data_IF_279796402157
#
_entry.id   IF_279796402157
#
_cell.length_a   1.000
_cell.length_b   1.000
_cell.length_c   1.000
_cell.angle_alpha   90.00
_cell.angle_beta   90.00
_cell.angle_gamma   90.00
#
_symmetry.space_group_name_H-M   'P 1'
#
loop_
_entity.id
_entity.type
_entity.pdbx_description
1 polymer ?
#
# COMPACT_ATOMS: atom_id res chain seq x y z
N UNK A 1 -17.18 -53.41 32.31
CA UNK A 1 -16.55 -53.67 31.24
C UNK A 1 -17.34 -53.99 29.93
N UNK A 2 -17.47 -53.23 28.67
CA UNK A 2 -16.55 -52.26 28.26
C UNK A 2 -16.70 -51.37 27.62
N UNK A 3 -16.28 -50.26 27.18
CA UNK A 3 -15.71 -49.25 26.05
C UNK A 3 -16.52 -49.53 24.71
N UNK A 4 -16.55 -48.59 24.01
CA UNK A 4 -15.80 -47.64 22.64
C UNK A 4 -16.71 -46.64 22.25
N UNK A 5 -16.66 -46.05 21.78
CA UNK A 5 -15.91 -44.69 21.99
C UNK A 5 -16.05 -42.95 22.28
N UNK A 6 -15.86 -42.11 22.41
CA UNK A 6 -15.85 -40.73 22.57
C UNK A 6 -15.48 -40.45 21.09
N UNK A 7 -15.60 -38.89 20.34
CA UNK A 7 -14.81 -38.51 19.79
C UNK A 7 -15.48 -38.56 18.14
N UNK A 8 -16.45 -38.47 17.69
CA UNK A 8 -17.05 -38.31 16.82
C UNK A 8 -18.25 -37.03 16.37
N UNK A 9 -17.85 -35.99 17.26
CA UNK A 9 -19.23 -34.49 16.82
C UNK A 9 -17.74 -33.42 17.38
N UNK A 10 -17.19 -33.41 16.93
CA UNK A 10 -16.60 -32.11 16.75
C UNK A 10 -15.21 -31.80 15.53
N UNK A 11 -16.29 -32.00 14.22
CA UNK A 11 -15.35 -32.04 13.02
C UNK A 11 -16.96 -31.48 12.15
N UNK A 12 -17.36 -30.20 12.71
CA UNK A 12 -18.25 -29.49 11.48
C UNK A 12 -17.94 -27.93 11.30
N UNK A 13 -16.55 -28.38 9.91
CA UNK A 13 -17.02 -27.49 9.15
C UNK A 13 -16.16 -26.20 9.48
N UNK A 14 -15.17 -25.42 10.18
CA UNK A 14 -14.51 -23.89 9.81
C UNK A 14 -13.95 -24.45 9.00
N UNK A 15 -14.81 -24.34 7.41
CA UNK A 15 -13.73 -24.29 6.01
C UNK A 15 -14.19 -22.78 6.16
N UNK A 16 -13.62 -21.95 6.75
CA UNK A 16 -13.60 -20.46 6.50
C UNK A 16 -12.61 -20.60 5.34
N UNK A 17 -12.87 -20.82 4.16
CA UNK A 17 -12.40 -20.73 2.74
C UNK A 17 -11.69 -19.37 3.24
N UNK A 18 -10.79 -18.97 3.46
CA UNK A 18 -9.42 -17.81 3.43
C UNK A 18 -9.30 -18.22 1.95
N UNK A 19 -9.81 -17.52 1.16
CA UNK A 19 -9.85 -16.69 -0.07
C UNK A 19 -8.45 -16.13 -0.24
N UNK A 20 -7.71 -16.65 -0.69
CA UNK A 20 -6.66 -15.98 -1.02
C UNK A 20 -6.82 -14.97 -1.90
N UNK A 21 -7.27 -13.74 -1.42
CA UNK A 21 -7.56 -12.51 -2.29
C UNK A 21 -5.84 -12.40 -3.44
N UNK A 22 -6.22 -13.39 -4.69
CA UNK A 22 -5.35 -13.09 -6.11
C UNK A 22 -5.83 -11.60 -6.17
N UNK A 23 -4.94 -10.75 -5.47
CA UNK A 23 -5.31 -9.67 -6.03
C UNK A 23 -5.50 -9.11 -7.54
N UNK A 24 -6.62 -8.32 -8.55
CA UNK A 24 -6.40 -8.24 -9.19
C UNK A 24 -5.22 -7.16 -9.79
N UNK A 25 -5.43 -7.22 -11.34
CA UNK A 25 -4.58 -5.88 -11.42
C UNK A 25 -4.87 -5.51 -13.12
N UNK A 26 -5.74 -4.50 -13.02
CA UNK A 26 -6.62 -3.54 -13.70
C UNK A 26 -5.39 -3.68 -15.11
N UNK A 27 -4.51 -2.85 -15.00
CA UNK A 27 -3.27 -2.67 -15.60
C UNK A 27 -2.76 -3.90 -16.94
N UNK A 28 -2.42 -5.35 -16.00
CA UNK A 28 -2.95 -6.52 -17.07
C UNK A 28 -3.52 -7.02 -17.30
N UNK A 29 -4.82 -6.67 -16.65
CA UNK A 29 -6.35 -7.34 -17.27
C UNK A 29 -6.43 -6.49 -18.68
N UNK A 30 -5.98 -5.15 -18.63
CA UNK A 30 -6.90 -4.51 -20.21
C UNK A 30 -5.65 -4.71 -21.08
N UNK A 31 -4.73 -4.90 -20.96
CA UNK A 31 -3.26 -5.45 -21.75
C UNK A 31 -3.55 -6.27 -22.56
N UNK A 32 -4.36 -7.02 -22.06
CA UNK A 32 -5.15 -8.34 -23.58
C UNK A 32 -5.85 -7.55 -24.53
N UNK A 33 -6.40 -6.51 -24.07
CA UNK A 33 -7.44 -6.13 -25.43
C UNK A 33 -6.70 -4.26 -25.73
N UNK A 34 -5.77 -5.01 -26.81
CA UNK A 34 -5.39 -3.78 -27.99
C UNK A 34 -6.12 -2.77 -28.03
N UNK A 35 -7.49 -2.36 -28.16
CA UNK A 35 -8.46 -1.54 -28.18
C UNK A 35 -9.08 -0.35 -27.20
N UNK A 36 -7.98 -1.06 -25.97
CA UNK A 36 -8.32 -0.59 -24.88
C UNK A 36 -7.16 0.16 -24.02
N UNK A 37 -5.80 0.41 -24.79
CA UNK A 37 -4.80 0.96 -24.68
C UNK A 37 -4.88 1.89 -24.21
N UNK A 38 -5.12 2.98 -24.93
CA UNK A 38 -5.45 4.73 -24.22
C UNK A 38 -5.75 4.73 -23.17
N UNK A 39 -7.09 4.26 -22.78
CA UNK A 39 -7.60 4.13 -21.64
C UNK A 39 -6.33 3.44 -20.20
N UNK A 40 -6.09 2.02 -20.74
CA UNK A 40 -4.66 1.59 -19.73
C UNK A 40 -3.50 2.70 -19.20
N UNK A 41 -3.22 2.85 -20.14
CA UNK A 41 -2.37 4.72 -20.49
C UNK A 41 -2.43 5.36 -19.56
N UNK A 42 -3.63 5.90 -19.65
CA UNK A 42 -4.13 6.96 -18.64
C UNK A 42 -4.42 6.52 -16.88
N UNK A 43 -4.99 5.27 -16.75
CA UNK A 43 -5.07 5.16 -15.64
C UNK A 43 -3.77 4.46 -15.24
N UNK A 44 -2.63 3.97 -15.59
CA UNK A 44 -1.09 3.89 -15.52
C UNK A 44 -0.90 5.45 -15.08
N UNK A 45 -0.69 6.29 -15.62
CA UNK A 45 -0.38 8.04 -15.58
C UNK A 45 -0.74 8.87 -14.09
N UNK A 46 -1.99 8.69 -14.74
CA UNK A 46 -2.80 9.00 -13.29
C UNK A 46 -3.00 8.48 -12.23
N UNK A 47 -2.20 7.54 -11.82
CA UNK A 47 -1.60 6.52 -10.94
C UNK A 47 -3.27 6.08 -10.54
N UNK A 48 -4.20 6.20 -10.94
CA UNK A 48 -5.40 5.53 -10.43
C UNK A 48 -5.87 3.64 -11.07
N UNK A 49 -4.84 3.01 -11.66
CA UNK A 49 -3.82 2.26 -12.04
C UNK A 49 -4.49 1.02 -10.25
N UNK A 50 -3.22 1.91 -9.60
CA UNK A 50 -3.00 1.36 -8.52
C UNK A 50 -4.15 1.47 -7.07
N UNK A 51 -5.19 2.56 -7.35
CA UNK A 51 -6.19 2.99 -6.23
C UNK A 51 -6.91 1.56 -6.50
N UNK A 52 -7.61 1.75 -8.05
CA UNK A 52 -8.02 0.33 -8.37
C UNK A 52 -7.83 -1.15 -8.01
N UNK A 53 -6.34 -0.98 -7.70
CA UNK A 53 -5.73 -2.42 -7.86
C UNK A 53 -6.32 -2.86 -6.29
N UNK A 54 -6.24 -1.89 -5.28
CA UNK A 54 -6.49 -1.67 -4.28
C UNK A 54 -7.72 -1.81 -3.50
N UNK A 55 -9.12 -2.04 -3.99
CA UNK A 55 -10.32 -2.21 -3.93
C UNK A 55 -10.36 -3.54 -4.68
N UNK A 56 -11.87 -3.76 -3.83
CA UNK A 56 -12.87 -5.18 -4.44
C UNK A 56 -13.86 -4.68 -4.62
N UNK A 57 -14.82 -5.77 -5.17
CA UNK A 57 -16.16 -5.10 -5.17
C UNK A 57 -16.29 -3.83 -6.12
N UNK A 58 -15.37 -4.06 -7.49
CA UNK A 58 -15.78 -2.75 -8.29
C UNK A 58 -16.08 -2.84 -9.84
N UNK A 59 -16.17 -1.90 -10.61
CA UNK A 59 -16.29 -2.05 -11.56
C UNK A 59 -15.54 -1.05 -12.66
N UNK A 60 -15.09 -1.00 -13.97
CA UNK A 60 -14.31 -0.51 -14.16
C UNK A 60 -15.21 0.02 -15.76
N UNK A 61 -15.60 1.17 -16.12
CA UNK A 61 -16.20 1.33 -17.58
C UNK A 61 -15.22 2.02 -18.24
N UNK A 62 -14.58 0.82 -18.47
CA UNK A 62 -13.55 1.06 -19.73
C UNK A 62 -14.36 1.78 -20.99
N UNK A 63 -13.39 2.73 -21.62
CA UNK A 63 -13.29 3.57 -22.85
C UNK A 63 -12.56 2.86 -24.09
N UNK A 64 -13.02 2.61 -25.13
CA UNK A 64 -12.11 2.23 -26.34
C UNK A 64 -11.27 3.51 -26.89
N UNK A 65 -10.30 3.45 -27.47
CA UNK A 65 -9.09 4.29 -27.84
C UNK A 65 -9.83 5.44 -29.10
N UNK A 66 -11.41 5.03 -29.66
CA UNK A 66 -11.74 6.11 -30.54
C UNK A 66 -12.59 7.11 -29.01
N UNK A 67 -13.56 6.49 -27.90
CA UNK A 67 -13.61 7.27 -26.96
C UNK A 67 -12.88 8.03 -26.29
N UNK A 68 -11.57 7.71 -25.79
CA UNK A 68 -10.58 8.06 -25.42
C UNK A 68 -9.95 9.53 -26.15
N UNK A 69 -10.03 9.19 -27.38
CA UNK A 69 -9.39 9.93 -28.49
C UNK A 69 -10.10 11.38 -28.29
N UNK A 70 -11.53 11.23 -27.99
CA UNK A 70 -12.78 12.38 -28.39
C UNK A 70 -12.39 13.55 -26.97
N UNK A 71 -11.80 12.54 -25.59
CA UNK A 71 -12.12 13.23 -24.38
C UNK A 71 -10.35 13.61 -24.83
N UNK A 72 -9.33 13.03 -24.80
CA UNK A 72 -7.86 13.78 -25.24
C UNK A 72 -8.03 15.12 -26.17
N UNK A 73 -8.80 15.27 -27.10
CA UNK A 73 -9.05 16.30 -28.11
C UNK A 73 -9.50 17.44 -27.25
N UNK A 74 -9.97 17.50 -25.83
CA UNK A 74 -10.67 18.47 -24.80
C UNK A 74 -9.04 19.20 -24.36
N UNK A 75 -7.80 18.75 -24.54
CA UNK A 75 -6.63 19.04 -23.75
C UNK A 75 -7.13 19.22 -22.00
N UNK A 76 -7.50 18.15 -21.85
CA UNK A 76 -7.93 17.79 -19.95
C UNK A 76 -6.05 17.86 -19.74
N UNK A 77 -6.09 18.65 -18.47
CA UNK A 77 -4.54 18.27 -16.99
C UNK A 77 -4.88 16.81 -16.97
N UNK A 78 -3.41 16.38 -16.13
CA UNK A 78 -3.58 15.01 -16.02
C UNK A 78 -4.30 14.68 -14.83
N UNK A 79 -4.70 15.91 -14.16
CA UNK A 79 -5.74 15.94 -12.69
C UNK A 79 -6.71 15.69 -12.91
N UNK A 80 -7.18 16.70 -14.04
CA UNK A 80 -8.63 16.81 -14.58
C UNK A 80 -8.97 15.51 -14.83
N UNK A 81 -7.78 14.78 -15.92
CA UNK A 81 -8.14 13.30 -16.70
C UNK A 81 -8.55 12.27 -15.46
N UNK A 82 -7.63 12.50 -14.31
CA UNK A 82 -7.84 11.81 -13.60
C UNK A 82 -9.23 11.41 -12.94
N UNK A 83 -9.88 12.87 -12.50
CA UNK A 83 -11.33 12.94 -12.32
C UNK A 83 -12.12 12.10 -13.24
N UNK A 84 -12.19 12.91 -14.14
CA UNK A 84 -13.16 11.73 -15.86
C UNK A 84 -12.77 10.13 -15.04
N UNK A 85 -11.59 9.62 -15.32
CA UNK A 85 -11.44 8.30 -14.80
C UNK A 85 -12.03 7.83 -13.58
N UNK A 86 -12.08 8.76 -12.66
CA UNK A 86 -12.17 8.25 -11.45
C UNK A 86 -13.73 8.11 -11.60
N UNK A 87 -14.67 9.07 -12.34
CA UNK A 87 -16.05 8.86 -12.54
C UNK A 87 -15.96 7.47 -13.33
N UNK A 88 -15.92 6.83 -14.17
CA UNK A 88 -15.46 5.76 -15.05
C UNK A 88 -15.35 4.65 -13.91
N UNK A 89 -15.51 4.79 -12.36
CA UNK A 89 -14.83 3.03 -11.53
C UNK A 89 -16.16 3.60 -10.63
N UNK A 90 -17.11 2.91 -10.74
CA UNK A 90 -17.87 2.36 -9.89
C UNK A 90 -17.86 1.59 -8.45
N UNK A 91 -18.00 2.02 -7.22
CA UNK A 91 -17.73 1.10 -6.40
C UNK A 91 -18.65 0.07 -5.76
N UNK A 92 -19.06 -0.04 -6.61
CA UNK A 92 -20.24 -1.58 -6.33
C UNK A 92 -19.92 -2.56 -7.93
N UNK A 93 -20.12 -4.19 -7.67
CA UNK A 93 -19.73 -4.76 -8.63
C UNK A 93 -21.19 -5.25 -9.51
N UNK A 94 -20.99 -4.54 -11.43
CA UNK A 94 -21.93 -4.76 -12.24
C UNK A 94 -21.53 -5.70 -13.24
N UNK A 95 -21.28 -6.94 -13.13
CA UNK A 95 -20.87 -7.38 -14.35
C UNK A 95 -22.43 -7.71 -15.46
N UNK A 96 -22.14 -8.27 -16.31
CA UNK A 96 -23.44 -7.98 -17.58
C UNK A 96 -24.34 -8.71 -17.21
N UNK A 97 -24.37 -9.49 -16.74
CA UNK A 97 -25.69 -10.22 -15.80
C UNK A 97 -26.25 -9.56 -14.87
N UNK A 98 -25.48 -9.30 -13.74
CA UNK A 98 -26.22 -8.27 -13.15
C UNK A 98 -26.79 -6.78 -13.95
N UNK A 99 -26.32 -6.10 -14.78
CA UNK A 99 -27.06 -5.04 -15.27
C UNK A 99 -28.07 -5.35 -16.15
N UNK A 100 -28.50 -6.50 -16.84
CA UNK A 100 -29.62 -6.76 -17.11
C UNK A 100 -30.71 -7.33 -16.22
N UNK A 101 -30.36 -7.62 -14.89
CA UNK A 101 -31.07 -7.69 -14.23
C UNK A 101 -31.11 -6.47 -12.86
N UNK A 102 -31.27 -5.61 -13.23
CA UNK A 102 -31.42 -4.39 -12.38
C UNK A 102 -32.61 -4.10 -11.79
N UNK A 103 -33.16 -4.52 -10.71
CA UNK A 103 -34.27 -4.13 -9.51
C UNK A 103 -35.12 -2.97 -10.14
N UNK A 104 -36.35 -2.52 -10.49
CA UNK A 104 -37.00 -1.77 -10.87
C UNK A 104 -36.36 -0.85 -12.00
N UNK A 105 -35.34 -1.79 -12.67
CA UNK A 105 -34.38 -1.18 -13.78
C UNK A 105 -33.38 0.15 -13.84
N UNK A 106 -33.04 0.68 -12.50
CA UNK A 106 -32.66 1.11 -12.36
C UNK A 106 -31.71 1.42 -11.26
N UNK A 107 -30.47 1.81 -11.33
CA UNK A 107 -29.39 1.50 -9.94
C UNK A 107 -28.69 2.99 -9.95
N UNK A 108 -27.99 3.55 -8.94
CA UNK A 108 -27.63 4.41 -8.92
C UNK A 108 -26.48 4.28 -8.15
N UNK A 109 -24.84 3.74 -8.50
CA UNK A 109 -23.54 4.01 -8.40
C UNK A 109 -22.69 5.22 -8.04
N UNK A 110 -22.22 4.65 -6.58
CA UNK A 110 -21.01 5.61 -6.17
C UNK A 110 -19.57 5.40 -6.52
N UNK A 111 -19.11 6.21 -6.94
CA UNK A 111 -18.11 6.10 -7.94
C UNK A 111 -16.56 6.65 -7.12
N UNK A 112 -15.53 6.24 -7.71
CA UNK A 112 -14.06 6.47 -7.26
C UNK A 112 -14.12 8.06 -6.77
N UNK A 113 -14.74 8.96 -8.11
CA UNK A 113 -14.88 10.51 -7.97
C UNK A 113 -15.66 10.81 -6.82
N UNK A 114 -16.92 10.47 -6.66
CA UNK A 114 -17.70 10.22 -5.57
C UNK A 114 -17.00 10.37 -3.87
N UNK A 115 -15.95 9.24 -3.87
CA UNK A 115 -15.39 8.89 -2.70
C UNK A 115 -13.85 10.07 -2.51
N UNK A 116 -13.45 10.36 -3.62
CA UNK A 116 -12.39 11.66 -2.98
C UNK A 116 -13.43 13.10 -2.21
N UNK A 117 -14.88 12.88 -2.24
CA UNK A 117 -15.10 14.26 -1.68
C UNK A 117 -15.18 15.43 -2.34
N UNK A 118 -14.47 15.80 -3.65
CA UNK A 118 -14.82 16.62 -4.21
C UNK A 118 -16.29 16.87 -5.12
N UNK A 119 -16.51 15.86 -5.06
CA UNK A 119 -17.93 15.54 -6.40
C UNK A 119 -19.02 16.10 -4.84
N UNK A 120 -19.96 17.44 -5.70
CA UNK A 120 -21.25 17.93 -3.99
C UNK A 120 -21.95 17.15 -4.73
N UNK A 121 -22.35 16.65 -2.93
CA UNK A 121 -23.54 15.97 -3.15
C UNK A 121 -23.67 14.47 -3.74
N UNK A 122 -24.38 14.28 -4.80
CA UNK A 122 -24.28 13.12 -5.28
C UNK A 122 -23.87 13.26 -7.32
N UNK A 123 -22.98 14.32 -7.17
CA UNK A 123 -22.82 14.71 -8.96
C UNK A 123 -21.50 13.36 -9.19
N UNK A 124 -20.88 13.08 -7.99
CA UNK A 124 -19.97 11.69 -8.59
C UNK A 124 -20.69 10.55 -8.77
N UNK A 125 -22.33 10.53 -8.78
CA UNK A 125 -22.66 9.16 -8.77
C UNK A 125 -22.93 8.85 -10.07
N UNK A 126 -22.66 7.53 -10.69
CA UNK A 126 -23.89 7.22 -12.14
C UNK A 126 -24.66 6.35 -11.96
N UNK A 127 -25.99 6.77 -12.72
CA UNK A 127 -27.48 6.09 -12.79
C UNK A 127 -26.98 5.25 -13.85
N UNK A 128 -27.76 4.05 -13.69
CA UNK A 128 -27.51 3.08 -14.24
C UNK A 128 -28.72 2.37 -14.89
N UNK A 129 -29.06 2.27 -16.59
CA UNK A 129 -31.13 1.90 -16.54
C UNK A 129 -30.75 0.93 -17.71
N UNK A 130 -31.55 -0.63 -17.13
CA UNK A 130 -31.64 -1.56 -17.99
C UNK A 130 -33.00 -0.92 -18.93
N UNK A 131 -32.55 -0.61 -20.35
CA UNK A 131 -33.84 -0.71 -21.05
C UNK A 131 -34.57 -1.63 -21.21
N UNK A 132 -36.07 -1.83 -22.03
CA UNK A 132 -36.52 -2.44 -22.46
C UNK A 132 -35.82 -2.84 -23.88
N UNK A 133 -35.84 -4.01 -23.84
CA UNK A 133 -34.84 -4.73 -25.30
C UNK A 133 -33.05 -4.98 -25.29
N UNK A 134 -32.78 -5.28 -23.96
CA UNK A 134 -31.36 -5.66 -23.12
C UNK A 134 -29.92 -4.52 -23.64
N UNK A 135 -30.72 -2.99 -23.69
CA UNK A 135 -30.06 -2.07 -23.53
C UNK A 135 -29.66 -1.42 -22.51
N UNK A 136 -28.33 -1.13 -21.72
CA UNK A 136 -28.33 -0.59 -20.75
C UNK A 136 -27.68 0.80 -20.47
N UNK A 137 -28.26 1.84 -20.27
CA UNK A 137 -27.45 3.35 -20.04
C UNK A 137 -26.71 3.16 -18.82
N UNK A 138 -25.80 4.57 -19.46
CA UNK A 138 -24.56 5.01 -18.17
C UNK A 138 -24.94 6.43 -18.15
N UNK A 139 -25.24 6.88 -17.44
CA UNK A 139 -25.26 8.84 -17.17
C UNK A 139 -24.58 9.13 -16.07
N UNK A 140 -23.85 10.43 -15.92
CA UNK A 140 -23.57 10.98 -14.61
C UNK A 140 -24.86 11.61 -14.02
N UNK A 141 -25.21 11.62 -12.82
CA UNK A 141 -26.63 11.97 -11.96
C UNK A 141 -26.52 13.48 -12.13
N UNK A 142 -25.55 14.30 -12.23
CA UNK A 142 -24.90 15.79 -12.45
C UNK A 142 -25.43 15.75 -13.77
N UNK A 143 -25.69 15.00 -14.45
CA UNK A 143 -25.92 15.18 -16.57
C UNK A 143 -27.54 15.78 -16.48
N UNK A 144 -28.24 15.83 -16.06
CA UNK A 144 -29.49 15.91 -16.08
C UNK A 144 -30.80 14.94 -16.60
N UNK A 145 -30.11 13.68 -16.21
CA UNK A 145 -30.81 12.40 -16.10
C UNK A 145 -30.38 11.62 -18.00
N UNK A 146 -29.24 12.31 -18.25
CA UNK A 146 -28.97 11.82 -19.44
C UNK A 146 -28.54 10.56 -19.34
N UNK A 147 -28.34 9.72 -20.18
CA UNK A 147 -28.64 8.02 -20.18
C UNK A 147 -27.50 7.65 -21.38
N UNK A 148 -26.52 8.58 -21.82
CA UNK A 148 -26.17 8.84 -23.11
C UNK A 148 -25.00 7.57 -23.56
N UNK A 149 -24.10 7.30 -22.48
CA UNK A 149 -23.55 5.97 -22.86
C UNK A 149 -24.11 4.74 -22.57
N UNK A 150 -23.94 3.74 -23.28
CA UNK A 150 -24.13 2.13 -23.40
C UNK A 150 -23.39 1.32 -23.26
N UNK A 151 -23.91 0.08 -22.51
CA UNK A 151 -23.33 -1.23 -22.14
C UNK A 151 -22.75 -1.85 -24.16
N UNK A 152 -21.36 -1.85 -24.27
CA UNK A 152 -21.22 -2.42 -25.15
C UNK A 152 -20.73 -3.77 -25.00
N UNK A 153 -20.11 -4.54 -24.18
CA UNK A 153 -19.51 -5.79 -24.41
C UNK A 153 -18.83 -5.58 -22.93
N UNK A 154 -18.87 -7.03 -22.25
CA UNK A 154 -18.12 -7.73 -20.97
C UNK A 154 -16.62 -7.62 -21.40
N UNK A 155 -15.72 -7.24 -20.66
CA UNK A 155 -13.97 -7.19 -21.04
C UNK A 155 -13.63 -8.18 -20.33
N UNK A 156 -13.60 -8.15 -18.57
CA UNK A 156 -12.92 -9.24 -17.94
C UNK A 156 -14.22 -9.03 -16.55
N UNK A 157 -14.23 -10.65 -16.44
CA UNK A 157 -14.94 -10.62 -15.02
C UNK A 157 -14.58 -11.01 -13.78
N UNK A 158 -14.07 -11.00 -12.92
CA UNK A 158 -13.47 -11.66 -11.94
C UNK A 158 -14.68 -11.36 -10.78
N UNK A 159 -15.18 -12.97 -10.74
CA UNK A 159 -16.52 -12.30 -9.88
C UNK A 159 -16.54 -12.06 -8.58
N UNK A 160 -17.01 -11.15 -7.84
CA UNK A 160 -17.32 -10.56 -6.94
C UNK A 160 -16.52 -9.75 -6.43
N UNK A 161 -15.28 -9.73 -7.38
CA UNK A 161 -13.56 -9.09 -7.21
C UNK A 161 -13.45 -7.65 -7.94
N UNK A 162 -14.02 -7.84 -9.23
CA UNK A 162 -13.66 -6.53 -10.29
C UNK A 162 -14.78 -6.50 -11.54
N UNK A 163 -14.96 -6.10 -12.05
CA UNK A 163 -15.76 -6.07 -13.87
C UNK A 163 -15.06 -5.27 -14.24
N UNK A 164 -14.54 -5.41 -15.77
CA UNK A 164 -14.64 -4.52 -16.67
C UNK A 164 -15.70 -4.45 -17.56
N UNK A 165 -16.24 -3.20 -18.31
CA UNK A 165 -17.24 -3.24 -19.22
C UNK A 165 -16.57 -2.65 -19.92
N UNK A 166 -16.85 -2.43 -21.02
CA UNK A 166 -16.76 -1.54 -22.66
C UNK A 166 -18.35 -0.78 -22.38
N UNK A 167 -18.06 0.51 -22.75
CA UNK A 167 -19.15 1.80 -22.73
C UNK A 167 -19.27 2.06 -24.00
N UNK A 168 -20.09 2.53 -24.55
CA UNK A 168 -19.98 3.10 -25.67
C UNK A 168 -18.77 4.87 -26.08
N UNK A 169 -18.84 5.24 -24.73
CA UNK A 169 -18.63 7.20 -24.60
C UNK A 169 -18.30 7.57 -23.33
N UNK A 170 -17.47 8.58 -23.12
CA UNK A 170 -17.45 9.15 -21.76
C UNK A 170 -18.53 9.87 -20.94
N UNK A 171 -18.35 9.29 -20.00
CA UNK A 171 -19.61 9.96 -19.13
C UNK A 171 -19.20 11.69 -18.91
N UNK A 172 -20.27 12.27 -19.65
CA UNK A 172 -20.17 13.97 -19.38
C UNK A 172 -19.89 14.41 -18.32
N UNK A 173 -18.92 14.86 -17.27
CA UNK A 173 -19.70 15.92 -16.07
C UNK A 173 -18.63 17.25 -16.02
N UNK A 174 -19.43 18.16 -15.81
CA UNK A 174 -19.24 19.64 -15.52
C UNK A 174 -17.96 19.82 -14.66
N UNK A 175 -18.91 18.85 -13.47
CA UNK A 175 -17.16 18.87 -12.18
C UNK A 175 -16.27 18.01 -12.08
N UNK A 176 -16.28 16.91 -12.71
CA UNK A 176 -15.40 15.80 -13.26
C UNK A 176 -14.29 17.03 -13.89
N UNK A 177 -14.96 17.19 -15.41
CA UNK A 177 -13.87 18.13 -16.22
C UNK A 177 -13.79 19.55 -15.65
N UNK A 178 -14.08 19.65 -14.83
CA UNK A 178 -13.32 21.25 -13.98
C UNK A 178 -12.00 21.15 -13.97
N UNK A 179 -11.83 22.21 -14.36
CA UNK A 179 -9.98 22.66 -14.10
C UNK A 179 -9.49 22.41 -13.06
N UNK A 180 -8.87 21.04 -12.63
CA UNK A 180 -8.16 21.09 -10.80
C UNK A 180 -6.58 21.31 -10.82
N UNK A 181 -6.50 21.80 -9.76
CA UNK A 181 -4.92 22.69 -9.58
C UNK A 181 -4.20 21.28 -9.68
N UNK A 182 -2.83 21.68 -10.21
CA UNK A 182 -1.85 20.46 -9.83
C UNK A 182 -1.50 20.57 -8.53
N UNK A 183 -0.43 19.69 -7.93
CA UNK A 183 -0.04 19.75 -7.07
C UNK A 183 1.08 20.62 -6.70
N UNK A 184 1.83 21.27 -8.15
CA UNK A 184 2.69 22.44 -8.03
C UNK A 184 1.73 23.47 -7.33
N UNK A 185 0.18 23.89 -7.63
CA UNK A 185 -0.32 24.91 -7.42
C UNK A 185 -0.98 24.73 -5.97
N UNK A 186 -0.77 23.63 -4.87
CA UNK A 186 -1.28 23.20 -4.10
C UNK A 186 -0.54 24.39 -3.23
N UNK A 187 -0.68 24.88 -2.27
CA UNK A 187 -0.23 25.60 -0.96
C UNK A 187 0.03 24.56 -0.07
N UNK A 188 1.05 24.09 0.29
CA UNK A 188 1.36 23.05 1.78
C UNK A 188 1.14 23.92 2.47
N UNK A 189 1.93 24.95 2.71
CA UNK A 189 2.43 25.52 3.73
C UNK A 189 0.54 25.93 4.84
N UNK A 190 0.35 26.46 3.47
CA UNK A 190 -1.38 26.96 4.58
C UNK A 190 -2.36 26.07 4.60
N UNK A 191 -2.56 24.63 3.70
CA UNK A 191 -3.00 23.21 4.28
C UNK A 191 -1.82 22.70 5.96
N UNK A 192 -0.78 22.87 6.12
CA UNK A 192 -0.30 22.64 7.15
C UNK A 192 -0.55 24.05 8.60
N UNK A 193 -0.88 24.91 8.11
CA UNK A 193 -1.43 25.89 8.75
C UNK A 193 -2.77 26.33 9.68
N UNK A 194 -3.41 25.61 8.07
CA UNK A 194 -4.77 25.53 8.73
C UNK A 194 -5.30 24.65 9.50
N UNK A 195 -4.07 23.45 9.73
CA UNK A 195 -4.66 22.45 10.73
C UNK A 195 -3.75 22.06 11.66
N UNK A 196 -3.21 23.55 12.77
CA UNK A 196 -2.52 23.14 14.02
C UNK A 196 -0.83 22.81 13.67
N UNK A 197 -0.07 23.27 12.50
CA UNK A 197 1.13 22.98 11.83
C UNK A 197 1.64 24.32 11.70
N UNK A 198 0.99 25.49 11.92
CA UNK A 198 1.32 26.77 11.42
C UNK A 198 2.73 27.63 11.99
N UNK A 199 3.58 26.92 12.88
CA UNK A 199 4.40 27.19 13.01
C UNK A 199 5.93 26.71 12.67
N UNK A 200 5.89 25.10 12.05
CA UNK A 200 6.32 24.67 10.75
C UNK A 200 6.41 25.05 10.31
N UNK A 201 5.00 25.39 8.83
CA UNK A 201 4.79 25.81 7.80
C UNK A 201 5.56 27.15 7.93
N UNK A 202 5.64 28.11 8.50
CA UNK A 202 5.95 29.68 8.51
C UNK A 202 7.51 29.38 8.54
N UNK A 203 8.07 28.48 9.41
CA UNK A 203 9.37 28.25 9.37
C UNK A 203 10.10 27.50 8.21
N UNK A 204 9.21 26.82 8.00
CA UNK A 204 9.83 26.37 6.37
C UNK A 204 9.56 27.32 5.31
N UNK A 205 8.35 28.26 4.85
CA UNK A 205 8.80 29.24 4.17
C UNK A 205 9.70 30.56 4.65
N UNK A 206 10.22 30.96 5.57
CA UNK A 206 10.92 31.36 5.44
C UNK A 206 12.30 30.95 5.56
N UNK A 207 12.66 29.48 5.37
CA UNK A 207 13.98 28.79 3.92
C UNK A 207 13.55 28.83 2.86
N UNK A 208 13.65 29.54 1.58
CA UNK A 208 13.74 29.29 0.35
C UNK A 208 14.21 28.38 -0.17
N UNK A 209 15.23 27.78 0.32
CA UNK A 209 16.08 26.58 -0.07
C UNK A 209 15.51 25.61 0.49
N UNK A 210 15.25 25.23 1.58
CA UNK A 210 14.65 23.70 1.84
C UNK A 210 12.47 24.37 1.25
N UNK A 211 12.35 25.09 1.11
CA UNK A 211 11.12 25.49 0.65
C UNK A 211 10.84 24.58 -1.23
N UNK A 212 12.18 25.63 -1.49
CA UNK A 212 12.37 24.66 -2.95
C UNK A 212 12.43 23.76 -3.14
N UNK A 213 12.82 22.87 -2.54
CA UNK A 213 12.92 21.53 -2.57
C UNK A 213 12.14 20.69 -2.33
N UNK A 214 10.99 20.80 -0.99
CA UNK A 214 9.75 21.07 -1.38
C UNK A 214 8.62 20.80 -2.71
N UNK A 215 8.46 22.45 -3.13
CA UNK A 215 8.52 22.87 -4.20
C UNK A 215 8.73 21.67 -5.62
N UNK A 216 9.68 21.28 -5.92
CA UNK A 216 10.58 20.85 -6.68
C UNK A 216 9.71 19.14 -7.02
N UNK A 217 9.66 18.85 -5.46
CA UNK A 217 8.87 16.77 -5.26
C UNK A 217 7.20 17.43 -5.34
N UNK A 218 6.76 17.96 -5.70
CA UNK A 218 5.53 18.30 -5.15
C UNK A 218 4.73 17.30 -6.56
N UNK A 219 5.15 17.27 -7.70
CA UNK A 219 5.22 16.89 -9.19
C UNK A 219 5.34 15.41 -9.14
N UNK A 220 6.51 14.69 -7.98
CA UNK A 220 6.99 13.78 -8.41
C UNK A 220 6.68 12.61 -7.03
N UNK A 221 5.99 13.22 -6.39
CA UNK A 221 5.41 12.31 -5.07
C UNK A 221 6.49 13.14 -3.74
N UNK A 222 5.53 13.45 -2.48
CA UNK A 222 5.97 14.16 -1.54
C UNK A 222 5.37 13.64 -0.95
N UNK A 223 5.75 13.06 0.78
CA UNK A 223 5.16 13.31 2.07
C UNK A 223 5.89 13.71 2.99
N UNK A 224 4.85 15.19 3.77
CA UNK A 224 5.40 15.66 4.60
C UNK A 224 4.66 14.99 6.20
N UNK A 225 5.72 15.29 7.13
CA UNK A 225 5.24 15.09 8.58
C UNK A 225 5.51 16.18 9.31
N UNK A 226 4.54 16.92 9.57
CA UNK A 226 4.16 18.24 10.09
C UNK A 226 4.39 17.59 11.32
N UNK A 227 5.41 18.56 12.66
CA UNK A 227 5.03 18.78 13.68
C UNK A 227 3.69 19.65 14.17
N UNK A 228 3.36 19.23 15.45
CA UNK A 228 1.86 20.01 15.63
C UNK A 228 2.65 21.47 16.27
N UNK A 229 2.40 22.74 16.64
CA UNK A 229 2.16 23.91 16.69
C UNK A 229 3.24 23.94 18.48
N UNK A 230 2.90 23.15 19.53
CA UNK A 230 3.19 23.14 20.55
C UNK A 230 4.19 22.60 20.56
N UNK A 231 4.38 21.08 20.01
CA UNK A 231 6.11 20.25 20.12
C UNK A 231 6.90 21.39 18.64
N UNK A 232 6.97 21.82 18.23
CA UNK A 232 7.72 22.67 17.33
C UNK A 232 8.05 23.87 18.06
N UNK A 233 6.69 24.86 18.69
CA UNK A 233 7.44 25.48 19.57
C UNK A 233 8.58 25.67 20.88
N UNK A 234 8.18 24.16 21.28
CA UNK A 234 8.93 23.70 22.66
C UNK A 234 10.50 23.48 21.70
N UNK A 235 10.48 23.50 20.42
CA UNK A 235 11.52 22.81 19.81
C UNK A 235 12.61 24.09 19.01
N UNK A 236 12.14 25.27 18.64
CA UNK A 236 13.05 26.18 18.16
C UNK A 236 14.12 26.42 19.07
N UNK A 237 14.06 26.65 19.94
CA UNK A 237 15.67 27.53 20.70
C UNK A 237 16.57 26.35 20.40
N UNK A 238 16.55 25.28 20.03
CA UNK A 238 17.41 23.61 19.56
C UNK A 238 17.61 24.50 18.12
N UNK A 239 16.31 24.41 17.45
CA UNK A 239 16.40 25.05 15.96
C UNK A 239 17.21 26.46 15.83
N UNK A 240 17.08 27.58 16.04
CA UNK A 240 17.79 28.33 16.20
C UNK A 240 19.44 28.04 16.43
N UNK A 241 19.72 27.30 17.41
CA UNK A 241 21.10 27.12 17.44
C UNK A 241 21.95 26.28 16.41
N UNK A 242 21.12 25.85 15.91
CA UNK A 242 22.07 25.18 14.30
C UNK A 242 22.68 25.99 12.79
N UNK A 243 23.67 25.70 12.27
CA UNK A 243 24.04 26.57 11.41
C UNK A 243 23.29 26.78 10.15
N UNK A 244 23.13 27.45 9.41
CA UNK A 244 22.09 27.79 8.24
C UNK A 244 22.34 26.36 7.51
N UNK A 245 22.98 25.64 6.83
CA UNK A 245 23.24 24.87 6.40
C UNK A 245 22.43 23.38 7.27
N UNK A 246 22.38 23.42 8.57
CA UNK A 246 21.82 22.39 9.34
C UNK A 246 20.58 23.00 9.63
N UNK A 247 19.73 24.43 9.17
CA UNK A 247 18.34 24.52 9.74
C UNK A 247 17.26 24.01 8.36
N UNK A 248 18.46 24.32 7.18
CA UNK A 248 17.60 23.86 5.67
C UNK A 248 17.88 22.20 5.86
N UNK A 249 18.70 21.38 5.99
CA UNK A 249 18.59 19.84 6.66
C UNK A 249 18.10 19.04 7.02
N UNK A 250 17.55 20.11 8.09
CA UNK A 250 16.67 20.00 9.60
C UNK A 250 14.97 20.24 8.71
N UNK A 251 15.30 20.95 8.28
CA UNK A 251 13.23 20.89 7.81
C UNK A 251 13.15 20.56 6.77
N UNK A 252 14.27 19.87 5.77
CA UNK A 252 13.88 18.85 4.99
C UNK A 252 14.14 17.73 5.28
N UNK A 253 14.02 17.44 6.23
CA UNK A 253 14.10 16.15 7.30
C UNK A 253 12.46 15.55 7.50
N UNK A 254 11.71 16.38 7.22
CA UNK A 254 10.17 16.21 7.51
C UNK A 254 9.59 15.92 6.44
N UNK A 255 10.10 15.84 5.26
CA UNK A 255 10.01 15.89 3.68
C UNK A 255 10.50 14.31 3.47
N UNK A 256 9.11 13.27 2.48
CA UNK A 256 9.72 12.34 2.05
C UNK A 256 9.28 12.18 0.31
N UNK A 257 10.53 12.22 -0.51
CA UNK A 257 10.39 12.45 -2.15
C UNK A 257 9.50 11.63 -2.79
N UNK A 258 8.63 10.66 -1.98
CA UNK A 258 8.00 9.62 -2.63
C UNK A 258 6.60 9.73 -1.93
N UNK A 259 4.99 9.88 -2.61
CA UNK A 259 3.74 9.98 -2.00
C UNK A 259 3.96 8.85 -1.23
N UNK A 260 3.54 8.46 0.33
CA UNK A 260 2.85 7.49 0.76
C UNK A 260 1.83 7.70 1.57
N UNK A 261 0.69 6.89 1.30
CA UNK A 261 -0.45 6.81 2.21
C UNK A 261 -0.49 5.90 3.30
N UNK A 262 -1.38 6.51 4.17
CA UNK A 262 -0.99 5.67 5.51
C UNK A 262 -1.26 4.71 5.53
N UNK A 263 -1.74 4.12 4.58
CA UNK A 263 -2.04 2.46 4.49
C UNK A 263 -0.64 2.07 3.53
N UNK A 264 -0.01 2.59 3.14
CA UNK A 264 1.65 2.58 2.36
C UNK A 264 2.39 2.31 3.44
N UNK A 265 2.32 3.09 4.39
CA UNK A 265 3.22 3.26 5.21
C UNK A 265 3.13 2.27 6.49
N UNK A 266 1.56 2.19 6.45
CA UNK A 266 1.16 0.76 8.09
C UNK A 266 1.61 -0.46 6.51
N UNK A 267 1.78 -0.72 5.53
CA UNK A 267 2.26 -2.07 4.87
C UNK A 267 3.62 -2.13 4.73
N UNK A 268 4.54 -0.74 4.74
CA UNK A 268 5.96 -1.02 4.09
C UNK A 268 7.04 -0.24 5.03
N UNK A 269 6.47 -0.96 6.52
CA UNK A 269 7.38 -0.53 7.64
C UNK A 269 8.98 -0.52 6.81
N UNK A 270 9.76 0.13 7.20
CA UNK A 270 11.18 -0.02 6.69
C UNK A 270 11.80 1.45 6.74
N UNK A 271 13.32 1.51 6.07
CA UNK A 271 13.76 2.85 6.16
C UNK A 271 13.44 3.65 5.05
N UNK A 272 13.38 4.76 5.70
CA UNK A 272 12.89 5.92 4.53
C UNK A 272 14.27 6.84 4.50
N UNK A 273 14.52 7.15 2.94
CA UNK A 273 15.57 8.50 2.83
C UNK A 273 14.82 9.58 3.08
N UNK A 274 14.82 10.71 3.26
CA UNK A 274 14.12 12.20 3.16
C UNK A 274 14.42 13.33 2.27
N UNK A 275 14.07 14.20 1.98
CA UNK A 275 14.71 15.47 1.20
C UNK A 275 16.42 16.15 1.69
N UNK A 276 16.92 16.11 2.79
CA UNK A 276 17.51 15.91 3.75
C UNK A 276 18.81 15.28 3.08
N UNK A 277 18.26 14.10 2.44
CA UNK A 277 19.26 12.73 2.31
C UNK A 277 20.14 13.68 0.66
N UNK A 278 21.55 13.91 1.02
CA UNK A 278 22.61 13.97 0.12
C UNK A 278 23.41 12.50 0.09
N UNK A 279 24.27 12.25 -1.16
CA UNK A 279 25.22 11.29 -1.18
C UNK A 279 26.12 10.94 -0.36
N UNK A 280 26.19 12.31 0.73
CA UNK A 280 27.72 12.02 1.88
C UNK A 280 26.41 11.87 2.97
N UNK A 281 25.31 12.32 3.46
CA UNK A 281 24.47 12.12 4.85
C UNK A 281 23.05 11.61 4.44
N UNK A 282 22.82 10.53 4.92
CA UNK A 282 21.97 9.30 4.74
C UNK A 282 20.26 10.41 5.18
N UNK A 283 20.53 11.19 6.04
CA UNK A 283 19.05 11.62 6.52
C UNK A 283 18.24 10.85 7.29
N UNK A 284 17.91 9.61 7.45
CA UNK A 284 17.13 8.49 7.84
C UNK A 284 16.54 8.04 8.74
N UNK A 285 14.99 7.73 8.44
CA UNK A 285 14.34 7.66 9.55
C UNK A 285 13.64 6.07 9.50
N UNK A 286 13.39 5.26 9.93
CA UNK A 286 12.75 4.61 9.72
C UNK A 286 11.07 4.15 10.63
N UNK A 287 10.07 3.44 9.51
CA UNK A 287 8.91 3.46 9.77
C UNK A 287 8.28 2.29 10.28
N UNK A 288 7.81 2.59 11.50
CA UNK A 288 7.16 1.20 12.14
C UNK A 288 6.02 1.48 12.79
N UNK A 289 5.54 0.09 12.71
CA UNK A 289 4.19 -0.02 13.22
C UNK A 289 4.10 -0.23 14.36
N UNK A 290 2.82 0.55 14.80
CA UNK A 290 2.92 0.23 16.74
C UNK A 290 1.73 -0.03 16.92
N UNK A 291 1.22 -1.40 16.86
CA UNK A 291 -0.21 -1.70 16.66
C UNK A 291 -0.97 -1.16 15.27
N UNK A 292 -2.02 -0.30 15.68
CA UNK A 292 -2.57 0.28 14.65
C UNK A 292 -1.91 1.73 14.25
N UNK A 293 -1.58 2.37 15.24
CA UNK A 293 -0.42 3.23 14.73
C UNK A 293 0.90 3.46 14.41
N UNK A 294 0.96 4.34 12.64
CA UNK A 294 2.20 4.55 12.56
C UNK A 294 3.04 5.00 13.58
N UNK A 295 4.43 4.91 13.50
CA UNK A 295 5.56 5.56 14.86
C UNK A 295 6.95 5.81 13.42
N UNK A 296 7.26 6.73 13.28
CA UNK A 296 8.53 7.13 12.90
C UNK A 296 9.63 7.28 14.04
N UNK A 297 10.95 6.41 14.14
CA UNK A 297 11.85 6.13 14.38
C UNK A 297 13.25 6.67 14.03
N UNK A 298 14.16 7.51 14.78
CA UNK A 298 15.21 8.13 14.30
C UNK A 298 16.30 6.93 15.49
N UNK A 299 17.65 7.16 15.70
CA UNK A 299 18.24 7.23 16.35
C UNK A 299 18.18 7.83 17.46
N UNK A 300 17.81 9.07 17.51
CA UNK A 300 17.33 10.37 18.92
C UNK A 300 16.18 9.55 19.38
N UNK A 301 15.16 9.55 18.77
CA UNK A 301 13.50 9.87 19.20
C UNK A 301 12.72 8.78 18.36
N UNK A 302 11.83 8.55 19.05
CA UNK A 302 10.23 8.19 18.53
C UNK A 302 9.34 8.66 18.23
N UNK A 303 8.72 8.86 17.28
CA UNK A 303 7.45 9.93 17.01
C UNK A 303 6.31 9.32 16.37
N UNK A 304 5.24 9.77 16.66
CA UNK A 304 3.70 9.30 16.96
C UNK A 304 2.95 10.18 15.46
N UNK A 305 2.46 9.57 14.06
CA UNK A 305 1.34 10.03 13.47
C UNK A 305 0.52 10.18 14.02
N UNK A 306 -0.23 11.17 14.38
CA UNK A 306 -1.41 12.01 15.20
C UNK A 306 -2.63 12.13 14.10
N UNK A 307 -2.67 12.27 12.89
CA UNK A 307 -3.56 12.97 11.96
C UNK A 307 -2.62 13.06 10.74
N UNK A 308 -3.92 12.93 9.71
CA UNK A 308 -3.64 13.04 8.34
C UNK A 308 -4.54 14.81 7.91
N UNK A 309 -3.79 15.33 7.64
CA UNK A 309 -4.08 17.01 6.56
C UNK A 309 -4.42 16.61 5.17
N UNK A 310 -3.41 16.04 4.63
CA UNK A 310 -3.95 15.86 2.73
C UNK A 310 -3.39 14.22 2.57
N UNK A 311 -3.78 13.20 2.21
CA UNK A 311 -3.30 12.04 1.65
C UNK A 311 -4.39 11.83 0.28
N UNK A 312 -3.91 12.63 -0.63
CA UNK A 312 -4.10 12.94 -2.17
C UNK A 312 -2.83 12.63 -3.46
N UNK A 313 -2.89 11.58 -3.68
CA UNK A 313 -1.57 11.28 -4.95
C UNK A 313 -1.47 12.92 -5.60
N UNK A 314 -0.26 13.25 -5.81
CA UNK A 314 1.22 13.08 -5.17
C UNK A 314 1.78 13.49 -3.91
N UNK A 315 0.67 13.80 -3.34
CA UNK A 315 0.73 14.81 -2.21
C UNK A 315 0.49 14.36 -0.70
N UNK A 316 0.82 13.86 0.07
CA UNK A 316 0.81 13.61 1.21
C UNK A 316 1.19 14.47 2.47
N UNK A 317 0.45 14.90 3.34
CA UNK A 317 0.91 15.48 4.76
C UNK A 317 0.22 15.17 5.90
N UNK A 318 0.46 14.22 7.01
CA UNK A 318 0.95 14.21 8.30
C UNK A 318 0.98 14.71 9.61
N UNK A 319 0.07 14.89 10.18
CA UNK A 319 0.77 15.62 12.15
C UNK A 319 1.81 14.39 12.62
N UNK A 320 2.39 15.04 12.97
CA UNK A 320 3.02 14.44 14.29
C UNK A 320 3.22 14.66 15.55
N UNK A 321 3.46 13.59 16.59
CA UNK A 321 3.29 14.42 18.01
C UNK A 321 4.32 15.16 18.30
N UNK A 322 5.49 15.03 18.04
CA UNK A 322 6.99 15.19 18.31
C UNK A 322 8.02 15.58 17.23
N UNK A 323 8.80 16.14 17.29
CA UNK A 323 9.76 16.94 16.18
C UNK A 323 10.54 15.43 16.14
N UNK A 324 10.84 15.30 14.73
CA UNK A 324 12.21 14.40 14.46
C UNK A 324 13.51 15.12 14.63
N UNK A 325 14.54 14.11 15.05
CA UNK A 325 15.36 14.43 15.56
C UNK A 325 16.64 13.82 14.74
N UNK A 326 17.19 13.74 13.34
CA UNK A 326 17.89 13.05 12.91
C UNK A 326 19.53 13.38 13.52
N UNK A 327 20.22 12.01 13.45
CA UNK A 327 21.60 11.81 14.15
C UNK A 327 22.47 12.43 13.77
N UNK A 328 22.14 13.35 12.55
CA UNK A 328 23.34 14.14 11.42
C UNK A 328 23.79 15.29 12.27
N UNK A 329 22.23 16.08 12.96
CA UNK A 329 22.74 17.23 13.62
C UNK A 329 22.54 17.25 15.06
N UNK A 330 21.43 16.42 15.48
CA UNK A 330 21.34 15.69 17.48
C UNK A 330 22.38 14.47 17.28
N UNK A 331 22.80 14.57 18.79
CA UNK A 331 23.81 13.50 19.53
C UNK A 331 22.23 12.72 20.18
N UNK A 332 22.83 11.81 20.15
CA UNK A 332 22.05 11.01 21.66
C UNK A 332 22.33 11.22 22.89
N UNK A 333 21.55 11.20 23.97
CA UNK A 333 22.03 11.07 25.24
C UNK A 333 22.59 10.06 25.62
N UNK A 334 23.75 10.13 26.38
CA UNK A 334 24.62 9.02 26.55
C UNK A 334 23.27 8.04 27.59
N UNK A 335 23.22 7.08 26.97
CA UNK A 335 22.85 6.20 28.15
C UNK A 335 22.88 5.88 28.98
N UNK A 336 22.54 5.83 30.46
CA UNK A 336 23.21 5.92 32.01
C UNK A 336 24.00 4.84 31.89
N UNK A 337 25.39 4.51 32.16
CA UNK A 337 26.10 3.69 32.34
C UNK A 337 25.63 2.47 33.22
N UNK A 338 24.96 1.22 33.04
CA UNK A 338 24.98 0.36 33.90
C UNK A 338 25.35 0.58 35.22
N UNK A 339 24.33 0.76 36.34
CA UNK A 339 24.94 0.93 37.52
C UNK A 339 26.15 -0.30 37.62
N UNK A 340 26.95 0.11 39.01
CA UNK A 340 28.19 -0.87 39.18
C UNK A 340 27.10 -2.01 39.66
N UNK A 341 27.29 -3.64 39.10
CA UNK A 341 27.09 -4.49 40.52
C UNK A 341 27.29 -4.18 41.52
N UNK A 342 26.59 -4.62 42.51
CA UNK A 342 27.02 -4.34 43.93
C UNK A 342 28.14 -5.53 44.37
N UNK A 343 29.47 -5.41 44.56
CA UNK A 343 30.45 -6.52 45.04
C UNK A 343 29.92 -7.03 45.99
N UNK A 344 30.04 -8.61 45.32
CA UNK A 344 29.60 -9.58 46.20
C UNK A 344 31.08 -9.42 47.13
N UNK A 345 30.39 -9.82 48.45
CA UNK A 345 30.78 -10.04 49.53
C UNK A 345 32.45 -10.56 49.71
N UNK A 346 33.59 -10.65 50.02
CA UNK A 346 34.42 -11.39 50.14
C UNK A 346 34.48 -12.42 51.47
N UNK A 347 34.89 -14.05 50.96
CA UNK A 347 34.49 -14.87 51.24
C UNK A 347 36.22 -15.59 51.80
N UNK A 348 36.65 -14.95 53.12
CA UNK A 348 38.57 -14.93 53.14
C UNK A 348 38.55 -16.78 53.26
N UNK A 349 39.62 -17.16 53.44
CA UNK A 349 39.88 -18.72 52.48
C UNK A 349 40.00 -19.91 53.77
N UNK A 350 40.30 -21.06 52.87
CA UNK A 350 40.67 -21.84 53.62
C UNK A 350 41.58 -22.82 53.07
N UNK A 351 43.11 -23.19 53.35
CA UNK A 351 44.21 -23.53 53.24
C UNK A 351 44.22 -25.21 52.55
N UNK A 352 45.42 -25.22 51.65
CA UNK A 352 46.42 -26.92 51.62
C UNK A 352 45.68 -28.15 51.53
N UNK A 353 45.92 -29.01 50.95
CA UNK A 353 47.22 -29.53 50.71
C UNK A 353 47.58 -30.37 49.36
N UNK A 354 48.81 -30.69 49.08
CA UNK A 354 49.63 -30.92 47.89
C UNK A 354 49.69 -32.72 47.58
N UNK A 355 50.03 -33.20 46.93
CA UNK A 355 50.90 -34.07 46.45
C UNK A 355 50.38 -35.87 46.30
N UNK A 356 50.24 -35.55 44.68
CA UNK A 356 51.07 -36.69 44.06
C UNK A 356 51.15 -38.90 44.60
N UNK A 357 50.72 -39.42 43.39
CA UNK A 357 51.10 -40.83 43.21
C UNK A 357 50.91 -42.16 44.01
N UNK A 358 50.16 -42.71 42.64
CA UNK A 358 50.45 -44.39 42.35
C UNK A 358 50.06 -45.57 43.12
N UNK A 359 48.76 -46.05 42.58
CA UNK A 359 49.27 -47.41 42.18
C UNK A 359 48.38 -48.36 41.17
N UNK A 360 48.43 -48.92 40.73
CA UNK A 360 47.29 -49.87 39.26
C UNK A 360 46.60 -50.51 40.03
N UNK A 361 45.68 -50.95 39.03
CA UNK A 361 45.46 -52.10 38.51
C UNK A 361 44.11 -51.82 37.73
N UNK A 362 44.14 -52.39 36.72
CA UNK A 362 43.17 -53.18 35.40
C UNK A 362 41.71 -53.20 35.98
N UNK A 363 40.39 -53.52 35.05
CA UNK A 363 40.88 -53.66 33.51
C UNK A 363 39.45 -53.24 32.84
N UNK A 364 39.20 -52.89 31.87
CA UNK A 364 38.89 -53.19 30.65
C UNK A 364 37.28 -52.51 30.58
N UNK A 365 37.03 -51.68 29.67
CA UNK A 365 37.21 -51.73 28.38
C UNK A 365 36.83 -50.16 27.39
N UNK A 366 37.23 -50.07 26.36
CA UNK A 366 37.87 -48.77 25.35
C UNK A 366 36.90 -48.21 24.20
N UNK A 367 36.70 -46.92 24.55
CA UNK A 367 37.04 -45.90 23.47
C UNK A 367 37.11 -46.73 22.10
N UNK A 368 37.54 -44.98 20.85
CA UNK A 368 36.86 -43.78 21.02
C UNK A 368 36.00 -43.59 19.60
N UNK A 369 35.45 -42.63 19.18
CA UNK A 369 35.76 -40.96 18.84
C UNK A 369 37.33 -40.85 17.89
N UNK A 370 37.21 -39.48 17.36
CA UNK A 370 37.91 -38.79 16.86
C UNK A 370 38.89 -38.87 15.41
N UNK A 371 39.21 -38.30 14.40
CA UNK A 371 39.49 -36.65 14.77
C UNK A 371 39.50 -36.36 13.27
N UNK A 372 39.95 -34.70 13.22
CA UNK A 372 40.18 -33.90 12.28
C UNK A 372 41.22 -34.00 11.07
N UNK A 373 42.06 -33.13 10.33
CA UNK A 373 41.88 -32.26 9.56
C UNK A 373 42.47 -31.83 7.88
N UNK A 374 41.77 -31.11 7.04
CA UNK A 374 43.09 -30.51 6.14
C UNK A 374 43.22 -30.57 5.14
N UNK A 375 42.96 -29.72 4.03
CA UNK A 375 43.99 -28.97 2.67
C UNK A 375 43.06 -29.50 1.50
N UNK A 376 43.08 -29.01 1.17
CA UNK A 376 42.84 -28.60 -1.15
C UNK A 376 44.09 -28.97 -1.60
N UNK A 377 44.59 -29.21 -3.08
CA UNK A 377 43.44 -28.91 -4.42
C UNK A 377 44.07 -29.74 -5.25
N UNK A 378 43.14 -29.78 -6.37
CA UNK A 378 43.38 -30.44 -8.42
C UNK A 378 42.02 -30.24 -9.41
N UNK A 379 41.87 -29.46 -9.83
CA UNK A 379 41.86 -29.67 -11.22
C UNK A 379 40.83 -30.54 -11.67
N UNK A 380 39.70 -29.96 -11.90
CA UNK A 380 39.02 -30.43 -13.97
C UNK A 380 39.91 -31.37 -14.85
N UNK A 381 38.39 -31.77 -15.59
CA UNK A 381 37.48 -31.48 -16.61
C UNK A 381 36.48 -32.26 -16.55
N UNK A 382 35.68 -32.38 -17.34
CA UNK A 382 34.53 -32.64 -18.11
C UNK A 382 34.17 -34.46 -17.97
N UNK A 383 32.90 -34.60 -18.73
CA UNK A 383 32.06 -34.22 -19.93
C UNK A 383 30.84 -34.43 -19.60
N UNK A 384 30.44 -34.36 -20.67
CA UNK A 384 28.77 -33.88 -21.17
C UNK A 384 28.68 -35.19 -22.13
N UNK A 385 27.46 -35.64 -21.29
CA UNK A 385 26.69 -35.95 -22.56
C UNK A 385 25.06 -36.54 -22.29
N UNK A 386 24.15 -35.96 -23.05
CA UNK A 386 23.09 -35.92 -23.51
C UNK A 386 22.53 -37.28 -24.22
N UNK A 387 21.35 -37.90 -24.11
CA UNK A 387 20.30 -37.73 -24.90
C UNK A 387 18.44 -38.96 -24.38
N UNK A 388 17.90 -38.54 -24.16
CA UNK A 388 17.05 -39.07 -25.24
C UNK A 388 15.87 -40.23 -25.02
N UNK A 389 14.89 -40.09 -23.99
CA UNK A 389 13.76 -40.26 -25.48
C UNK A 389 12.59 -40.92 -24.51
N UNK A 390 11.23 -40.19 -25.79
CA UNK A 390 10.41 -39.62 -25.08
C UNK A 390 9.25 -41.11 -25.17
N UNK A 391 8.26 -41.46 -24.09
CA UNK A 391 7.27 -42.59 -24.82
C UNK A 391 6.01 -42.04 -23.92
N UNK A 392 5.09 -42.68 -24.39
CA UNK A 392 3.40 -41.88 -24.38
C UNK A 392 3.11 -43.08 -23.05
N UNK A 393 2.47 -42.73 -22.53
CA UNK A 393 1.22 -43.47 -21.90
C UNK A 393 0.00 -43.04 -21.50
N UNK A 394 -1.25 -42.79 -22.78
CA UNK A 394 -2.87 -42.51 -22.22
C UNK A 394 -3.08 -43.71 -21.61
N UNK A 395 -4.23 -42.98 -20.44
CA UNK A 395 -5.10 -43.89 -19.97
C UNK A 395 -6.62 -42.54 -19.15
N UNK A 396 -7.50 -42.97 -20.04
CA UNK A 396 -8.72 -42.51 -19.21
C UNK A 396 -8.98 -41.81 -18.07
N UNK A 397 -10.02 -40.76 -18.35
CA UNK A 397 -11.55 -41.20 -18.82
C UNK A 397 -12.47 -41.27 -18.12
N UNK A 398 -13.51 -40.27 -17.80
CA UNK A 398 -14.50 -39.81 -17.45
C UNK A 398 -14.18 -39.40 -15.97
N UNK A 399 -15.05 -38.48 -15.37
CA UNK A 399 -17.26 -38.23 -15.18
C UNK A 399 -16.99 -36.98 -14.90
N UNK A 400 -18.19 -36.11 -15.70
CA UNK A 400 -19.24 -35.30 -15.73
C UNK A 400 -20.11 -35.73 -14.44
N UNK A 401 -20.26 -34.56 -13.38
CA UNK A 401 -20.89 -34.10 -12.56
C UNK A 401 -21.60 -33.18 -12.86
N UNK A 402 -22.55 -32.87 -13.00
CA UNK A 402 -23.29 -31.50 -13.05
C UNK A 402 -24.65 -31.35 -12.20
N UNK A 403 -25.21 -30.27 -11.33
CA UNK A 403 -26.11 -30.14 -10.79
C UNK A 403 -26.77 -30.76 -9.44
N UNK A 404 -26.86 -30.39 -8.54
CA UNK A 404 -28.30 -29.68 -8.26
C UNK A 404 -28.56 -29.26 -6.56
N UNK A 405 -28.51 -28.09 -6.34
CA UNK A 405 -28.56 -28.20 -4.89
C UNK A 405 -30.04 -26.80 -4.89
N UNK A 406 -30.98 -27.26 -4.51
CA UNK A 406 -32.39 -26.88 -4.90
C UNK A 406 -33.29 -27.85 -3.47
N UNK A 407 -32.84 -27.71 -2.32
CA UNK A 407 -33.96 -28.40 -1.40
C UNK A 407 -33.28 -28.36 -0.49
N UNK A 408 -33.28 -27.33 1.20
CA UNK A 408 -33.37 -27.10 2.31
C UNK A 408 -33.62 -25.62 2.77
N UNK A 409 -34.83 -25.13 1.88
CA UNK A 409 -35.58 -23.52 2.79
C UNK A 409 -37.27 -24.16 3.38
N UNK A 410 -37.56 -25.51 3.54
CA UNK A 410 -38.60 -25.81 3.93
C UNK A 410 -38.43 -26.70 5.00
N UNK A 411 -37.91 -26.38 5.68
CA UNK A 411 -37.76 -27.33 7.49
C UNK A 411 -37.62 -25.92 8.25
N UNK A 412 -37.49 -24.82 8.31
CA UNK A 412 -37.42 -23.97 9.39
C UNK A 412 -38.22 -22.74 8.75
N UNK A 413 -39.83 -22.84 8.90
CA UNK A 413 -40.69 -22.03 8.94
C UNK A 413 -41.72 -22.52 9.00
#
# INVERSE_FOLDING_TARGET
MPQKHPLLLLIFSVFLIFQTSDGHNITRLLAKHPSLSSFNHYLTLTHLAQEINRRTTITVLALDNAAMSSLLNKNPSIYTMKNILSLHVLLDYFGAKKLHQITNGTALAATMFQATGVAPGVSGFVNITDFKGGKVGFGAEANGGDLDSFFVKSVEELPYNISVIQISKALPSAIAEAPTPGPSELNITGIMSAHGCKVFADTLLANPEAMGTYEDNLNGGLTVFCPLDDAFKAFLPKYKNLTASGKESFLEFFGVPVYQSLSMLKSNNGLMNTLATDGASKFDFTVQNDGEQVTLKTKINTVKITGTLLDEQPVAIYTIDKVLMPRELFKAAPTPAPAPAPEEAADAPKASKSKSKSKSKSKSAPTPESDAPADSPDDDPADQTADDNAALSFKGGRFVAVGLNFLLVFLLL
#
